data_IF_840036040816
#
_entry.id   IF_840036040816
#
_cell.length_a   1.000
_cell.length_b   1.000
_cell.length_c   1.000
_cell.angle_alpha   90.00
_cell.angle_beta   90.00
_cell.angle_gamma   90.00
#
_symmetry.space_group_name_H-M   'P 1'
#
loop_
_entity.id
_entity.type
_entity.pdbx_description
1 polymer ?
#
# COMPACT_ATOMS: atom_id res chain seq x y z
N UNK A 1 22.35 -19.87 35.78
CA UNK A 1 21.50 -19.49 34.06
C UNK A 1 20.85 -18.47 34.11
N UNK A 2 21.81 -17.18 33.69
CA UNK A 2 21.05 -16.02 33.74
C UNK A 2 20.11 -15.77 32.62
N UNK A 3 19.17 -15.00 32.77
CA UNK A 3 17.98 -14.60 31.64
C UNK A 3 18.91 -13.35 31.12
N UNK A 4 18.60 -13.38 29.49
CA UNK A 4 19.50 -12.39 28.63
C UNK A 4 18.17 -11.30 28.52
N UNK A 5 18.70 -9.92 29.03
CA UNK A 5 17.97 -8.54 28.75
C UNK A 5 17.09 -8.65 27.73
N UNK A 6 16.12 -8.10 27.54
CA UNK A 6 15.61 -7.63 26.02
C UNK A 6 15.83 -6.49 25.56
N UNK A 7 16.80 -6.64 24.83
CA UNK A 7 17.52 -5.82 23.78
C UNK A 7 16.02 -4.70 23.54
N UNK A 8 16.23 -3.56 23.76
CA UNK A 8 16.06 -2.33 23.91
C UNK A 8 16.38 -2.01 21.82
N UNK A 9 15.32 -2.28 21.39
CA UNK A 9 15.25 -2.03 20.04
C UNK A 9 14.94 -0.08 20.11
N UNK A 10 15.39 0.89 21.00
CA UNK A 10 15.31 1.74 20.85
C UNK A 10 14.95 2.53 19.37
N UNK A 11 13.83 3.22 19.23
CA UNK A 11 13.77 3.91 17.38
C UNK A 11 14.68 4.85 17.59
N UNK A 12 15.52 5.55 17.00
CA UNK A 12 15.98 7.22 17.01
C UNK A 12 15.05 8.00 17.63
N UNK A 13 15.33 8.72 18.46
CA UNK A 13 14.31 9.80 18.72
C UNK A 13 14.37 11.15 17.96
N UNK A 14 14.00 11.03 16.31
CA UNK A 14 14.23 11.95 15.90
C UNK A 14 12.74 12.08 15.13
N UNK A 15 11.78 12.92 15.64
CA UNK A 15 10.41 13.22 15.15
C UNK A 15 10.37 13.77 14.05
N UNK A 16 10.77 12.87 12.95
CA UNK A 16 10.70 13.06 11.71
C UNK A 16 9.03 13.91 11.26
N UNK A 17 9.08 14.99 10.80
CA UNK A 17 7.76 15.32 10.34
C UNK A 17 7.82 14.43 8.98
N UNK A 18 6.90 13.87 8.80
CA UNK A 18 6.29 13.26 7.62
C UNK A 18 5.87 14.89 6.89
N UNK A 19 7.00 15.68 6.21
CA UNK A 19 6.29 16.91 5.16
C UNK A 19 6.11 16.66 4.05
N UNK A 20 5.07 16.46 3.72
CA UNK A 20 4.75 16.60 1.98
C UNK A 20 5.25 18.11 1.75
N UNK A 21 5.46 18.20 0.69
CA UNK A 21 6.25 19.36 -0.08
C UNK A 21 4.65 20.13 0.19
N UNK A 22 5.14 21.63 0.30
CA UNK A 22 3.75 22.75 0.65
C UNK A 22 3.46 22.47 -0.73
N UNK A 23 2.35 23.04 -0.67
CA UNK A 23 1.34 23.57 -1.85
C UNK A 23 1.65 25.25 -2.54
N UNK A 24 2.51 24.83 -3.80
CA UNK A 24 3.10 26.09 -4.31
C UNK A 24 2.14 27.16 -4.51
N UNK A 25 1.72 28.28 -4.23
CA UNK A 25 1.08 29.40 -4.61
C UNK A 25 0.06 29.66 -3.89
N UNK A 26 -0.28 30.71 -2.71
CA UNK A 26 -1.43 31.00 -2.11
C UNK A 26 -1.63 32.26 -2.30
N UNK A 27 -1.96 33.05 -2.90
CA UNK A 27 -2.54 34.73 -2.87
C UNK A 27 -3.79 34.29 -3.91
N UNK A 28 -4.55 35.56 -2.72
CA UNK A 28 -5.68 36.66 -3.32
C UNK A 28 -7.09 36.31 -3.74
N UNK A 29 -8.06 36.83 -2.45
CA UNK A 29 -9.47 36.57 -2.33
C UNK A 29 -9.47 35.28 -1.69
N UNK A 30 -9.61 35.34 -0.26
CA UNK A 30 -9.96 33.75 0.45
C UNK A 30 -11.56 33.36 0.43
N UNK A 31 -12.25 34.04 -0.43
CA UNK A 31 -13.69 33.13 -1.18
C UNK A 31 -13.56 32.33 -1.97
N UNK A 32 -12.98 32.92 -2.92
CA UNK A 32 -12.52 32.36 -3.90
C UNK A 32 -11.26 30.95 -3.69
N UNK A 33 -10.57 31.40 -2.81
CA UNK A 33 -9.22 30.22 -2.58
C UNK A 33 -10.08 29.40 -1.65
N UNK A 34 -11.48 28.99 -1.01
CA UNK A 34 -11.83 27.99 -0.19
C UNK A 34 -12.40 27.06 -1.02
N UNK A 35 -12.54 27.09 -2.82
CA UNK A 35 -13.09 25.91 -3.72
C UNK A 35 -12.21 25.56 -3.93
N UNK A 36 -12.27 24.29 -3.66
CA UNK A 36 -11.23 23.47 -4.52
C UNK A 36 -12.09 22.37 -5.42
N UNK A 37 -11.63 22.22 -6.58
CA UNK A 37 -12.28 20.89 -7.57
C UNK A 37 -12.38 19.76 -6.78
N UNK A 38 -13.08 18.75 -7.37
CA UNK A 38 -12.99 17.22 -7.38
C UNK A 38 -11.70 16.77 -7.20
N UNK A 39 -11.08 16.91 -8.08
CA UNK A 39 -9.80 15.84 -7.93
C UNK A 39 -8.57 16.88 -7.12
N UNK A 40 -8.47 18.02 -6.75
CA UNK A 40 -8.01 18.39 -5.71
C UNK A 40 -8.74 18.10 -4.16
N UNK A 41 -9.83 17.75 -4.09
CA UNK A 41 -10.19 17.10 -2.77
C UNK A 41 -9.92 15.62 -2.77
N UNK A 42 -10.26 14.73 -3.54
CA UNK A 42 -9.35 13.80 -3.87
C UNK A 42 -8.53 12.95 -3.47
N UNK A 43 -7.40 14.11 -3.81
CA UNK A 43 -6.32 14.24 -3.66
C UNK A 43 -5.73 14.58 -2.24
N UNK A 44 -6.56 15.87 -1.33
CA UNK A 44 -6.18 16.00 -0.49
C UNK A 44 -6.74 15.17 0.69
N UNK A 45 -7.95 14.48 0.81
CA UNK A 45 -8.01 13.11 1.06
C UNK A 45 -7.57 12.19 1.52
N UNK A 46 -6.39 11.62 0.34
CA UNK A 46 -6.00 10.76 -0.02
C UNK A 46 -4.81 10.85 0.97
N UNK A 47 -3.84 11.98 0.76
CA UNK A 47 -2.83 12.58 1.61
C UNK A 47 -3.01 12.26 2.99
N UNK A 48 -4.46 12.58 3.53
CA UNK A 48 -4.78 12.67 4.68
C UNK A 48 -4.62 11.45 5.57
N UNK A 49 -5.18 10.39 4.71
CA UNK A 49 -5.60 9.23 4.77
C UNK A 49 -4.18 8.56 4.81
N UNK A 50 -2.92 8.22 4.15
CA UNK A 50 -1.84 7.80 3.50
C UNK A 50 -0.66 8.70 5.26
N UNK A 51 -1.37 10.09 5.23
CA UNK A 51 -0.40 10.90 6.47
C UNK A 51 -1.35 9.93 8.04
N UNK A 52 -2.34 9.50 7.76
CA UNK A 52 -2.83 8.83 9.34
C UNK A 52 -1.75 7.72 9.33
N UNK A 53 -2.22 6.97 8.00
CA UNK A 53 -1.86 5.37 8.17
C UNK A 53 -0.18 5.33 8.77
N UNK A 54 0.90 6.47 8.13
CA UNK A 54 1.87 6.87 8.75
C UNK A 54 2.33 7.35 10.34
N UNK A 55 1.16 7.55 10.59
CA UNK A 55 1.29 8.23 11.49
C UNK A 55 0.79 7.01 12.89
N UNK A 56 0.03 6.34 12.32
CA UNK A 56 -0.40 5.08 13.33
C UNK A 56 0.64 4.13 13.13
N UNK A 57 1.31 3.60 12.70
CA UNK A 57 2.08 3.02 12.26
C UNK A 57 3.04 3.54 13.17
N UNK A 58 3.84 4.52 13.31
CA UNK A 58 5.25 4.81 13.79
C UNK A 58 4.72 5.08 15.19
N UNK A 59 3.05 5.31 15.61
CA UNK A 59 2.52 5.28 17.30
C UNK A 59 2.78 4.10 17.72
N UNK A 60 2.47 2.72 17.35
CA UNK A 60 2.71 1.47 17.37
C UNK A 60 3.93 1.12 17.77
N UNK A 61 4.81 1.56 16.33
CA UNK A 61 6.21 1.24 16.90
C UNK A 61 6.89 1.47 18.01
N UNK A 62 6.60 2.74 18.60
CA UNK A 62 7.19 3.68 19.63
C UNK A 62 6.76 2.97 20.69
N UNK A 63 5.42 3.15 20.84
CA UNK A 63 4.35 2.05 22.11
C UNK A 63 4.89 0.25 22.51
N UNK A 64 4.53 -0.22 21.08
CA UNK A 64 4.74 -1.72 21.63
C UNK A 64 5.64 -2.31 20.66
N UNK A 65 6.69 -1.66 20.00
CA UNK A 65 8.09 -2.15 19.41
C UNK A 65 7.42 -2.40 17.97
N UNK A 66 8.48 -2.33 16.91
CA UNK A 66 8.39 -2.47 15.36
C UNK A 66 7.90 -3.65 14.75
N UNK A 67 7.97 -5.03 15.92
CA UNK A 67 7.68 -6.04 15.52
C UNK A 67 5.95 -6.54 15.77
N UNK A 68 5.66 -5.70 16.34
CA UNK A 68 4.14 -5.34 16.75
C UNK A 68 3.36 -4.44 15.50
N UNK A 69 3.99 -3.23 15.19
CA UNK A 69 3.74 -2.74 13.87
C UNK A 69 3.85 -2.73 13.03
N UNK A 70 4.58 -4.22 12.56
CA UNK A 70 4.70 -4.52 11.23
C UNK A 70 3.56 -5.50 11.27
N UNK A 71 3.19 -6.27 12.23
CA UNK A 71 2.22 -7.31 12.37
C UNK A 71 0.82 -6.81 12.31
N UNK A 72 0.59 -5.76 12.79
CA UNK A 72 -1.05 -5.43 13.27
C UNK A 72 -1.08 -4.12 11.58
N UNK A 73 -0.04 -3.32 11.09
CA UNK A 73 -0.15 -2.98 9.65
C UNK A 73 -0.19 -3.87 8.48
N UNK A 74 0.27 -5.21 8.43
CA UNK A 74 -0.15 -6.44 7.51
C UNK A 74 -1.86 -6.58 7.99
N UNK A 75 -2.15 -6.86 8.82
CA UNK A 75 -3.44 -7.13 9.47
C UNK A 75 -4.30 -6.07 8.79
N UNK A 76 -4.17 -4.95 9.26
CA UNK A 76 -4.96 -3.77 8.40
C UNK A 76 -5.03 -3.50 7.30
N UNK A 77 -3.47 -3.52 6.97
CA UNK A 77 -3.81 -3.62 4.80
C UNK A 77 -4.28 -4.73 4.09
N UNK A 78 -4.43 -5.94 4.41
CA UNK A 78 -5.30 -6.96 4.18
C UNK A 78 -7.02 -6.50 4.56
N UNK A 79 -7.20 -5.99 5.28
CA UNK A 79 -8.76 -5.82 5.94
C UNK A 79 -9.38 -4.65 4.93
N UNK A 80 -8.27 -3.68 4.67
CA UNK A 80 -8.25 -2.43 4.26
C UNK A 80 -8.53 -2.96 2.62
N UNK A 81 -7.28 -3.60 2.28
CA UNK A 81 -7.59 -3.95 0.71
C UNK A 81 -9.25 -4.98 0.42
N UNK A 82 -9.10 -5.61 1.19
CA UNK A 82 -10.66 -6.54 1.33
C UNK A 82 -11.42 -5.52 0.78
N UNK A 83 -11.92 -4.33 2.19
CA UNK A 83 -13.13 -3.53 1.82
C UNK A 83 -13.14 -2.85 0.72
N UNK A 84 -11.88 -2.31 0.34
CA UNK A 84 -11.86 -1.44 -1.34
C UNK A 84 -12.15 -2.21 -1.97
N UNK A 85 -11.87 -3.23 -2.45
CA UNK A 85 -12.27 -4.49 -3.91
C UNK A 85 -13.85 -4.39 -3.79
N UNK A 86 -14.34 -5.27 -2.48
CA UNK A 86 -15.99 -4.98 -2.47
C UNK A 86 -16.50 -3.22 -2.85
N UNK A 87 -15.90 -2.14 -2.49
CA UNK A 87 -16.38 -1.57 -3.19
C UNK A 87 -16.41 -0.79 -4.48
N UNK A 88 -15.06 -1.28 -4.68
CA UNK A 88 -14.79 -0.91 -6.19
C UNK A 88 -15.51 -2.10 -7.06
N UNK A 89 -15.99 -3.18 -7.10
CA UNK A 89 -16.41 -3.42 -7.81
C UNK A 89 -18.23 -3.39 -7.65
N UNK A 90 -18.68 -3.51 -6.19
CA UNK A 90 -20.06 -2.78 -6.25
C UNK A 90 -20.09 -1.34 -7.10
N UNK A 91 -18.85 -0.89 -6.78
CA UNK A 91 -19.43 1.12 -7.75
C UNK A 91 -18.91 0.96 -9.05
N UNK A 92 -18.18 0.03 -9.82
CA UNK A 92 -18.55 -0.66 -11.19
C UNK A 92 -19.67 -1.65 -11.73
N UNK A 93 -20.14 -2.02 -10.68
CA UNK A 93 -21.49 -2.95 -11.32
C UNK A 93 -20.91 -4.31 -12.00
N UNK A 94 -20.04 -4.93 -11.41
CA UNK A 94 -19.12 -5.71 -12.00
C UNK A 94 -19.12 -7.29 -11.33
N UNK A 95 -18.89 -8.50 -11.95
CA UNK A 95 -18.31 -9.48 -11.26
C UNK A 95 -17.25 -9.92 -11.17
N UNK A 96 -16.82 -10.65 -10.84
CA UNK A 96 -15.79 -11.50 -10.30
C UNK A 96 -14.84 -11.47 -11.38
N UNK A 97 -13.88 -11.13 -11.57
CA UNK A 97 -12.90 -11.75 -13.03
C UNK A 97 -13.09 -13.33 -13.55
N UNK A 98 -12.77 -13.29 -14.81
CA UNK A 98 -13.02 -14.74 -15.18
C UNK A 98 -11.43 -15.37 -15.54
N UNK A 99 -10.18 -13.98 -15.92
CA UNK A 99 -9.53 -14.42 -16.68
C UNK A 99 -8.73 -13.74 -15.78
N UNK A 100 -7.20 -14.07 -15.87
CA UNK A 100 -6.14 -13.07 -15.48
C UNK A 100 -5.58 -11.40 -16.24
N UNK A 101 -6.45 -11.57 -17.65
CA UNK A 101 -6.44 -9.93 -17.67
C UNK A 101 -7.35 -9.03 -17.54
N UNK A 102 -8.67 -10.13 -17.06
CA UNK A 102 -9.78 -9.11 -16.28
C UNK A 102 -9.16 -8.92 -15.09
N UNK A 103 -8.89 -9.84 -14.48
CA UNK A 103 -7.97 -9.47 -13.03
C UNK A 103 -6.70 -8.28 -13.23
N UNK A 104 -5.78 -8.64 -14.28
CA UNK A 104 -5.03 -7.41 -14.18
C UNK A 104 -5.44 -6.17 -14.48
N UNK A 105 -6.94 -5.96 -15.04
CA UNK A 105 -7.10 -4.73 -15.18
C UNK A 105 -8.11 -4.14 -14.18
N UNK A 106 -9.03 -4.99 -13.39
CA UNK A 106 -9.33 -4.72 -12.15
C UNK A 106 -8.39 -4.17 -11.03
N UNK A 107 -7.00 -4.61 -11.22
CA UNK A 107 -6.00 -4.81 -10.43
C UNK A 107 -5.58 -2.69 -10.66
N UNK A 108 -5.05 -2.96 -11.68
CA UNK A 108 -4.91 -1.67 -12.17
C UNK A 108 -6.08 -0.23 -12.46
N UNK A 109 -7.76 -0.60 -12.46
CA UNK A 109 -8.05 0.18 -11.79
C UNK A 109 -8.45 0.74 -10.41
N UNK A 110 -8.13 -0.16 -9.38
CA UNK A 110 -8.17 -0.54 -7.89
C UNK A 110 -7.00 0.66 -7.78
N UNK A 111 -5.91 0.18 -8.45
CA UNK A 111 -4.05 1.29 -8.35
C UNK A 111 -4.93 2.85 -8.61
N UNK A 112 -5.59 2.99 -9.44
CA UNK A 112 -5.71 4.39 -9.58
C UNK A 112 -6.91 5.01 -8.61
N UNK A 113 -7.60 4.08 -8.26
CA UNK A 113 -8.62 4.86 -7.37
C UNK A 113 -7.88 4.87 -6.13
N UNK A 114 -7.10 4.44 -5.54
CA UNK A 114 -6.70 4.10 -4.27
C UNK A 114 -5.52 4.02 -3.82
N UNK A 115 -4.61 4.09 -4.78
CA UNK A 115 -3.18 4.31 -4.68
C UNK A 115 -2.05 5.51 -5.35
N UNK A 116 -3.26 5.97 -6.02
CA UNK A 116 -3.16 7.41 -6.92
C UNK A 116 -1.73 7.55 -7.38
N UNK A 117 -1.50 8.06 -8.50
CA UNK A 117 -0.38 8.45 -9.34
C UNK A 117 -1.01 10.31 -8.82
N UNK A 118 0.11 10.90 -8.58
CA UNK A 118 1.59 10.57 -8.51
C UNK A 118 2.85 9.85 -8.10
N UNK A 119 2.03 9.93 -6.45
CA UNK A 119 3.00 9.48 -5.19
C UNK A 119 3.17 7.78 -5.61
N UNK A 120 2.44 7.02 -6.49
CA UNK A 120 3.00 5.54 -6.39
C UNK A 120 2.66 5.38 -8.41
N UNK A 121 3.49 4.53 -9.06
CA UNK A 121 3.53 4.50 -10.04
C UNK A 121 3.76 2.90 -10.57
N UNK A 122 2.72 2.09 -11.21
CA UNK A 122 2.93 0.65 -11.17
C UNK A 122 2.21 0.29 -12.78
N UNK A 123 2.69 -0.60 -13.10
CA UNK A 123 2.50 -1.46 -14.15
C UNK A 123 1.82 -2.90 -13.86
N UNK A 124 0.93 -3.24 -14.31
CA UNK A 124 0.56 -4.56 -14.34
C UNK A 124 0.57 -5.33 -15.68
N UNK A 125 1.40 -6.77 -15.55
CA UNK A 125 1.03 -7.31 -16.83
C UNK A 125 0.61 -9.26 -16.45
N UNK A 126 -0.32 -9.71 -16.92
CA UNK A 126 -0.72 -11.19 -17.46
C UNK A 126 1.00 -11.76 -17.54
N UNK A 127 1.47 -12.84 -17.14
CA UNK A 127 2.61 -13.30 -17.04
C UNK A 127 1.81 -14.71 -17.66
N UNK A 128 1.12 -15.35 -17.33
CA UNK A 128 0.43 -16.51 -17.86
C UNK A 128 -1.30 -16.74 -17.40
N UNK A 129 -2.03 -18.08 -17.76
CA UNK A 129 -3.23 -17.67 -17.12
C UNK A 129 -3.67 -17.81 -16.04
N UNK A 130 -2.54 -17.85 -15.34
CA UNK A 130 -2.88 -17.95 -13.33
C UNK A 130 -1.72 -17.51 -12.57
N UNK A 131 -0.90 -15.96 -13.50
CA UNK A 131 -0.16 -15.46 -12.70
C UNK A 131 0.33 -13.86 -13.41
N UNK A 132 0.24 -12.69 -12.73
CA UNK A 132 0.73 -11.68 -13.19
C UNK A 132 1.65 -10.84 -12.73
N UNK A 133 2.62 -10.04 -12.87
CA UNK A 133 4.01 -9.07 -12.52
C UNK A 133 3.22 -7.85 -12.55
N UNK A 134 3.48 -6.98 -10.97
CA UNK A 134 3.35 -5.99 -10.85
C UNK A 134 4.69 -5.25 -11.08
N UNK A 135 4.74 -4.17 -11.33
CA UNK A 135 6.33 -3.54 -11.14
C UNK A 135 5.66 -2.24 -10.72
N UNK A 136 6.08 -1.95 -9.76
CA UNK A 136 6.61 -0.74 -9.14
C UNK A 136 7.44 0.62 -9.16
N UNK A 137 7.32 0.89 -10.25
CA UNK A 137 8.51 2.32 -10.48
C UNK A 137 8.27 3.05 -9.40
N UNK A 138 7.73 3.29 -9.07
CA UNK A 138 7.85 4.83 -7.73
C UNK A 138 6.82 4.47 -6.70
N UNK A 139 7.16 4.71 -5.61
CA UNK A 139 6.42 4.19 -4.57
C UNK A 139 6.27 5.22 -3.30
N UNK A 140 5.14 5.57 -3.00
CA UNK A 140 5.34 6.64 -1.65
C UNK A 140 5.83 6.06 -0.31
N UNK A 141 5.44 4.54 -0.54
CA UNK A 141 5.98 3.91 1.07
C UNK A 141 7.36 3.95 0.84
N UNK A 142 8.00 3.15 0.27
CA UNK A 142 9.82 3.53 -0.21
C UNK A 142 10.13 4.47 -0.17
N UNK A 143 9.56 6.24 -0.25
CA UNK A 143 10.40 7.11 -0.31
C UNK A 143 9.79 7.86 0.92
N UNK A 144 8.75 7.41 2.07
CA UNK A 144 8.36 7.95 3.01
C UNK A 144 9.44 6.66 4.22
N UNK A 145 9.66 5.64 4.29
CA UNK A 145 10.61 4.54 4.94
C UNK A 145 11.75 4.94 4.54
N UNK A 146 12.11 5.80 3.49
CA UNK A 146 13.90 6.07 3.44
C UNK A 146 14.26 7.21 4.49
N UNK A 147 12.91 8.19 4.03
CA UNK A 147 13.27 9.69 4.55
C UNK A 147 12.80 9.41 6.09
N UNK A 148 12.14 8.68 6.73
CA UNK A 148 12.26 8.27 8.13
C UNK A 148 13.05 7.27 8.21
N UNK A 149 14.19 6.51 7.67
CA UNK A 149 15.09 5.93 8.03
C UNK A 149 14.99 4.66 8.79
N UNK A 150 13.82 4.10 8.54
CA UNK A 150 13.38 2.89 9.13
C UNK A 150 13.52 1.60 7.79
N UNK A 151 13.91 1.93 6.78
CA UNK A 151 14.11 0.78 5.55
C UNK A 151 14.70 -0.17 6.09
N UNK A 152 15.51 -0.67 7.42
CA UNK A 152 15.98 -1.76 7.64
C UNK A 152 15.34 -2.66 8.55
N UNK A 153 13.64 -2.24 8.79
CA UNK A 153 12.83 -2.78 10.07
C UNK A 153 11.58 -3.31 9.21
N UNK A 154 11.13 -1.99 8.51
CA UNK A 154 10.06 -1.81 7.65
C UNK A 154 9.44 -3.23 7.20
N UNK A 155 8.60 -3.92 7.33
CA UNK A 155 8.15 -4.71 6.46
C UNK A 155 7.06 -4.25 5.59
N UNK A 156 7.10 -4.40 4.34
CA UNK A 156 6.10 -3.91 3.66
C UNK A 156 4.77 -4.59 3.69
N UNK A 157 3.82 -4.13 3.50
CA UNK A 157 2.23 -4.42 3.46
C UNK A 157 1.36 -4.17 1.99
N UNK A 158 2.60 -3.50 1.24
CA UNK A 158 1.74 -3.58 -0.11
C UNK A 158 0.92 -4.80 -0.66
N UNK A 159 1.98 -5.76 -0.42
CA UNK A 159 1.20 -7.05 -0.61
C UNK A 159 0.15 -7.79 0.06
N UNK A 160 -0.42 -7.58 1.20
CA UNK A 160 -0.97 -7.83 2.15
C UNK A 160 -2.24 -6.84 1.95
N UNK A 161 -2.03 -5.99 1.02
CA UNK A 161 -3.58 -4.95 0.70
C UNK A 161 -3.83 -5.93 -0.95
N UNK A 162 -3.05 -5.91 -1.34
CA UNK A 162 -2.86 -6.82 -2.78
C UNK A 162 -4.27 -8.03 -2.59
N UNK A 163 -2.97 -8.78 -1.24
CA UNK A 163 -3.97 -9.63 -1.26
C UNK A 163 -5.76 -9.71 -0.74
N UNK A 164 -5.71 -8.78 -0.05
CA UNK A 164 -6.60 -7.99 0.53
C UNK A 164 -7.96 -7.91 -0.42
N UNK A 165 -7.16 -7.51 -1.98
CA UNK A 165 -8.20 -7.53 -3.17
C UNK A 165 -8.24 -8.52 -3.33
N UNK A 166 -7.88 -9.98 -3.79
CA UNK A 166 -7.52 -11.35 -3.92
C UNK A 166 -8.89 -12.06 -3.29
N UNK A 167 -8.94 -11.97 -1.98
CA UNK A 167 -9.81 -12.39 -0.86
C UNK A 167 -11.16 -11.38 -1.10
N UNK A 168 -11.22 -10.20 -1.50
CA UNK A 168 -12.35 -10.25 -1.92
C UNK A 168 -13.31 -10.73 -2.99
N UNK A 169 -12.33 -11.21 -3.71
CA UNK A 169 -12.87 -11.89 -5.52
C UNK A 169 -12.44 -13.30 -4.94
N UNK A 170 -12.64 -13.85 -3.96
CA UNK A 170 -12.55 -15.13 -3.88
C UNK A 170 -11.77 -16.14 -4.32
N UNK A 171 -10.43 -15.59 -4.50
CA UNK A 171 -8.88 -16.01 -5.19
C UNK A 171 -7.94 -16.00 -4.00
N UNK A 172 -7.82 -17.52 -4.50
CA UNK A 172 -6.48 -17.74 -3.18
C UNK A 172 -5.15 -17.72 -4.41
N UNK A 173 -4.45 -16.99 -3.16
CA UNK A 173 -2.48 -16.90 -4.07
C UNK A 173 -2.46 -18.29 -3.75
N UNK A 174 -1.22 -18.69 -4.67
CA UNK A 174 -0.40 -19.80 -4.61
C UNK A 174 0.32 -20.06 -3.43
N UNK A 175 1.09 -18.96 -3.45
CA UNK A 175 2.15 -18.35 -2.09
C UNK A 175 1.97 -17.44 -1.37
N UNK A 176 1.51 -17.37 -0.47
CA UNK A 176 1.75 -16.22 -0.01
C UNK A 176 2.96 -15.25 0.09
N UNK A 177 3.29 -13.96 -0.46
CA UNK A 177 4.35 -13.73 -0.52
C UNK A 177 5.35 -13.29 0.70
N UNK A 178 6.49 -13.78 0.75
CA UNK A 178 6.97 -14.05 2.06
C UNK A 178 7.06 -12.55 2.68
N UNK A 179 7.27 -12.01 4.21
CA UNK A 179 6.98 -11.00 4.75
C UNK A 179 8.45 -10.32 4.63
N UNK A 180 9.22 -9.69 3.96
CA UNK A 180 9.91 -8.69 3.55
C UNK A 180 10.33 -7.71 3.97
N UNK A 181 11.64 -6.71 4.06
CA UNK A 181 12.36 -5.50 4.11
C UNK A 181 11.89 -5.04 2.09
N UNK A 182 11.74 -3.81 2.22
CA UNK A 182 11.24 -3.07 0.94
C UNK A 182 12.53 -3.53 -0.03
N UNK A 183 11.89 -4.04 -0.89
CA UNK A 183 13.59 -4.36 -1.93
C UNK A 183 14.24 -2.92 -2.32
N UNK A 184 13.64 -2.65 -2.83
CA UNK A 184 13.91 -0.82 -3.16
C UNK A 184 15.08 -0.25 -2.17
N UNK A 185 14.89 -0.47 -0.83
CA UNK A 185 15.77 -0.20 0.26
C UNK A 185 17.23 -0.76 0.04
N UNK A 186 17.33 -2.12 -0.48
CA UNK A 186 18.63 -2.85 -0.89
C UNK A 186 19.06 -2.50 -2.13
N UNK A 187 18.34 -1.66 -2.74
CA UNK A 187 18.71 -1.04 -4.33
C UNK A 187 18.28 -2.16 -5.39
N UNK A 188 17.33 -2.93 -5.15
CA UNK A 188 16.50 -3.85 -6.39
C UNK A 188 15.18 -3.18 -6.43
N UNK A 189 14.79 -4.23 -7.46
CA UNK A 189 13.50 -3.49 -7.99
C UNK A 189 12.33 -4.24 -7.36
N UNK A 190 11.43 -3.57 -7.27
CA UNK A 190 10.02 -4.23 -6.84
C UNK A 190 8.95 -4.91 -7.77
N UNK A 191 9.06 -6.01 -8.37
CA UNK A 191 8.54 -6.67 -9.20
C UNK A 191 7.99 -7.83 -8.47
N UNK A 192 6.95 -8.10 -7.63
CA UNK A 192 6.18 -9.00 -7.63
C UNK A 192 5.67 -9.85 -8.58
N UNK A 193 5.64 -11.19 -8.64
CA UNK A 193 4.71 -12.07 -9.62
C UNK A 193 3.78 -12.90 -8.41
N UNK A 194 2.60 -12.75 -8.69
CA UNK A 194 1.16 -13.06 -8.20
C UNK A 194 0.69 -13.88 -8.56
N UNK A 195 1.03 -15.26 -8.30
CA UNK A 195 0.04 -16.50 -8.66
C UNK A 195 -1.28 -16.63 -8.04
N UNK A 196 -2.50 -16.71 -8.83
CA UNK A 196 -3.61 -17.10 -7.66
C UNK A 196 -4.55 -18.79 -8.48
N UNK A 197 -4.87 -19.22 -7.48
CA UNK A 197 -5.61 -20.32 -7.61
C UNK A 197 -7.17 -19.84 -8.68
N UNK A 198 -8.00 -19.92 -9.44
CA UNK A 198 -8.75 -19.70 -9.27
C UNK A 198 -9.73 -20.59 -9.05
N UNK A 199 -10.88 -19.87 -8.14
CA UNK A 199 -12.01 -20.79 -7.87
C UNK A 199 -12.80 -20.71 -9.24
N UNK A 200 -12.53 -19.50 -10.09
CA UNK A 200 -13.55 -19.40 -10.88
C UNK A 200 -12.75 -18.69 -12.52
N UNK A 201 -11.79 -18.51 -12.26
CA UNK A 201 -11.12 -18.17 -13.12
C UNK A 201 -10.98 -19.16 -14.63
N UNK A 202 -11.09 -19.21 -15.86
CA UNK A 202 -10.98 -20.20 -17.13
C UNK A 202 -9.59 -20.23 -17.71
N UNK A 203 -9.58 -20.95 -18.44
CA UNK A 203 -8.01 -20.98 -19.13
C UNK A 203 -8.54 -19.92 -20.02
#
# INVERSE_FOLDING_TARGET
MANPEPRTNALPNRAGRFCFPPAEGVSEDVSSALVLSDEQEKELLRRCWYSHDARWYMAVAQEFGVEAANRLNKRAARALGKAEMRRLVRALDIGAPTTVQELVQLIEAAFRFFVTPPLTQAEFRAVDDHSYEGWMKRCFIYDNIKKAGIGSFYICAALDRIQGWHDALGLTLIEEPPARTCPKVQGGECRPVVAVRPARLRP
#
